data_IF_927665672961
#
_entry.id   IF_927665672961
#
_cell.length_a   1.000
_cell.length_b   1.000
_cell.length_c   1.000
_cell.angle_alpha   90.00
_cell.angle_beta   90.00
_cell.angle_gamma   90.00
#
_symmetry.space_group_name_H-M   'P 1'
#
loop_
_entity.id
_entity.type
_entity.pdbx_description
1 polymer ?
#
# COMPACT_ATOMS: atom_id res chain seq x y z
N UNK A 1 -14.83 4.64 70.14
CA UNK A 1 -13.83 4.80 70.00
C UNK A 1 -12.32 3.79 69.40
N UNK A 2 -11.88 4.98 68.31
CA UNK A 2 -10.70 4.85 67.62
C UNK A 2 -11.18 5.47 66.81
N UNK A 3 -10.93 6.96 66.32
CA UNK A 3 -9.54 7.36 66.30
C UNK A 3 -9.08 7.71 64.42
N UNK A 4 -8.61 9.12 64.69
CA UNK A 4 -8.16 9.97 63.43
C UNK A 4 -6.44 9.68 63.35
N UNK A 5 -6.17 9.68 62.14
CA UNK A 5 -4.83 10.22 61.79
C UNK A 5 -4.58 10.62 60.15
N UNK A 6 -3.82 12.31 59.79
CA UNK A 6 -3.95 12.82 58.84
C UNK A 6 -2.24 12.56 58.48
N UNK A 7 -1.96 13.35 57.22
CA UNK A 7 -0.31 13.25 56.60
C UNK A 7 0.33 12.57 56.04
N UNK A 8 0.74 12.49 54.99
CA UNK A 8 1.06 14.12 54.19
C UNK A 8 1.85 13.95 52.80
N UNK A 9 1.56 14.79 51.81
CA UNK A 9 2.14 15.14 50.58
C UNK A 9 3.82 15.18 50.54
N UNK A 10 4.40 14.58 49.94
CA UNK A 10 5.70 15.07 49.23
C UNK A 10 5.67 14.47 48.10
N UNK A 11 6.58 15.87 47.32
CA UNK A 11 6.72 15.63 45.58
C UNK A 11 8.03 15.00 45.13
N UNK A 12 8.13 14.70 43.74
CA UNK A 12 9.17 14.06 43.04
C UNK A 12 9.40 14.16 41.62
N UNK A 13 9.92 15.24 41.20
CA UNK A 13 9.86 15.80 39.71
C UNK A 13 11.22 15.04 39.24
N UNK A 14 11.11 14.26 37.94
CA UNK A 14 12.56 13.89 37.60
C UNK A 14 11.76 13.96 36.07
N UNK A 15 12.72 14.73 35.76
CA UNK A 15 13.22 13.94 34.07
C UNK A 15 14.27 13.79 33.74
N UNK A 16 14.55 13.08 33.00
CA UNK A 16 15.84 12.43 31.83
C UNK A 16 16.25 13.23 31.38
N UNK A 17 17.89 13.62 31.14
CA UNK A 17 18.49 14.32 30.04
C UNK A 17 19.18 13.07 29.79
N UNK A 18 19.74 12.67 28.29
CA UNK A 18 20.94 12.01 27.95
C UNK A 18 22.49 12.15 28.39
N UNK A 19 23.09 11.18 28.11
CA UNK A 19 24.43 11.11 27.78
C UNK A 19 25.08 10.41 29.17
N UNK A 20 25.43 9.32 29.49
CA UNK A 20 26.88 9.09 29.69
C UNK A 20 26.87 7.32 30.17
N UNK A 21 27.34 6.75 28.88
CA UNK A 21 28.19 5.18 30.09
C UNK A 21 29.68 5.37 28.97
N UNK A 22 30.97 5.62 29.62
CA UNK A 22 32.13 5.53 30.15
C UNK A 22 32.42 4.18 29.79
N UNK A 23 33.59 3.11 29.75
CA UNK A 23 34.14 2.05 29.54
C UNK A 23 35.55 2.24 28.94
N UNK A 24 36.47 2.45 30.13
CA UNK A 24 37.86 2.28 30.41
C UNK A 24 38.59 0.56 30.13
N UNK A 25 39.76 0.34 29.26
CA UNK A 25 40.13 -0.35 29.81
C UNK A 25 41.27 -0.11 28.85
N UNK A 26 42.27 -0.98 29.34
CA UNK A 26 44.17 -0.70 28.96
C UNK A 26 44.64 -1.25 28.18
N UNK A 27 45.90 -1.19 27.14
CA UNK A 27 46.50 -1.90 27.18
C UNK A 27 47.61 -2.82 27.19
N UNK A 28 48.02 -3.68 26.67
CA UNK A 28 48.61 -4.71 26.57
C UNK A 28 49.45 -5.66 25.32
N UNK A 29 50.94 -5.23 25.30
CA UNK A 29 51.77 -5.66 24.08
C UNK A 29 51.65 -6.93 23.77
N UNK A 30 51.77 -7.62 22.14
CA UNK A 30 52.27 -8.69 21.90
C UNK A 30 53.10 -8.42 21.07
N UNK A 31 54.29 -9.43 21.04
CA UNK A 31 55.97 -9.06 20.28
C UNK A 31 55.29 -9.96 18.87
N UNK A 32 56.21 -9.40 17.85
CA UNK A 32 56.24 -10.37 16.63
C UNK A 32 57.29 -10.77 16.60
N UNK A 33 57.29 -12.41 16.47
CA UNK A 33 59.10 -12.96 16.65
C UNK A 33 59.47 -12.46 15.06
N UNK A 34 60.74 -12.34 14.78
CA UNK A 34 61.82 -12.42 13.86
C UNK A 34 61.75 -14.13 13.47
N UNK A 35 61.64 -14.21 12.27
CA UNK A 35 62.02 -15.70 11.38
C UNK A 35 62.68 -15.04 10.17
N UNK A 36 64.08 -15.68 10.25
CA UNK A 36 65.04 -15.66 8.95
C UNK A 36 64.46 -16.72 8.23
N UNK A 37 64.96 -16.37 6.91
CA UNK A 37 65.07 -17.41 5.47
C UNK A 37 65.60 -16.87 4.14
N UNK A 38 67.17 -17.57 4.33
CA UNK A 38 67.99 -17.39 2.97
C UNK A 38 67.47 -17.88 1.46
N UNK A 39 67.84 -17.60 0.93
CA UNK A 39 68.00 -18.17 -0.68
C UNK A 39 68.25 -17.24 -1.66
N UNK A 40 68.74 -17.62 -3.06
CA UNK A 40 70.10 -16.80 -3.88
C UNK A 40 69.34 -15.81 -5.22
N UNK A 41 69.81 -15.37 -5.76
CA UNK A 41 69.16 -14.32 -6.78
C UNK A 41 68.89 -15.04 -7.89
N UNK A 42 67.95 -14.84 -9.21
CA UNK A 42 68.11 -15.03 -10.02
C UNK A 42 67.75 -13.46 -11.00
N UNK A 43 68.12 -13.22 -12.21
CA UNK A 43 67.81 -12.20 -12.94
C UNK A 43 66.57 -12.14 -13.98
N UNK A 44 65.61 -10.91 -13.86
CA UNK A 44 64.49 -11.13 -14.81
C UNK A 44 64.56 -9.26 -14.57
N UNK A 45 64.85 -8.87 -16.32
CA UNK A 45 64.74 -7.52 -15.98
C UNK A 45 63.21 -7.24 -16.41
N UNK A 46 62.84 -6.14 -15.20
CA UNK A 46 61.95 -5.58 -15.82
C UNK A 46 61.47 -3.93 -16.04
N UNK A 47 60.95 -3.56 -16.95
CA UNK A 47 61.19 -2.18 -17.62
C UNK A 47 60.09 -2.02 -16.99
N UNK A 48 60.42 -0.51 -16.14
CA UNK A 48 59.19 0.21 -15.38
C UNK A 48 59.29 1.30 -16.40
N UNK A 49 57.65 0.86 -17.07
CA UNK A 49 56.84 1.90 -17.60
C UNK A 49 56.15 2.98 -16.25
N UNK A 50 57.18 3.97 -16.50
CA UNK A 50 56.74 5.36 -15.72
C UNK A 50 55.59 5.82 -16.01
N UNK A 51 53.97 5.84 -15.73
CA UNK A 51 52.81 6.84 -15.82
C UNK A 51 52.74 8.02 -15.72
N UNK A 52 52.82 8.89 -16.56
CA UNK A 52 53.42 10.37 -16.43
C UNK A 52 51.68 10.80 -15.27
N UNK A 53 51.83 12.04 -14.17
CA UNK A 53 50.39 12.03 -13.86
C UNK A 53 49.53 12.65 -14.07
N UNK A 54 49.62 13.31 -15.76
CA UNK A 54 48.36 13.89 -16.18
C UNK A 54 48.13 12.54 -17.06
N UNK A 55 48.20 11.75 -17.27
CA UNK A 55 47.97 10.51 -17.32
C UNK A 55 47.12 9.79 -16.72
N UNK A 56 47.55 9.89 -15.47
CA UNK A 56 47.10 9.05 -14.02
C UNK A 56 45.72 10.25 -14.12
N UNK A 57 45.43 11.44 -14.14
CA UNK A 57 44.50 12.04 -13.88
C UNK A 57 43.16 12.38 -14.70
N UNK A 58 43.98 11.81 -15.91
CA UNK A 58 43.21 11.88 -17.37
C UNK A 58 42.00 10.46 -16.69
N UNK A 59 42.84 9.34 -16.33
CA UNK A 59 42.56 8.04 -16.01
C UNK A 59 41.34 7.74 -15.11
N UNK A 60 41.73 8.70 -13.89
CA UNK A 60 40.87 9.07 -12.65
C UNK A 60 40.01 9.85 -13.00
N UNK A 61 39.36 10.75 -13.66
CA UNK A 61 38.45 11.39 -14.35
C UNK A 61 38.06 10.72 -15.11
N UNK A 62 38.24 9.51 -15.56
CA UNK A 62 37.68 8.98 -16.77
C UNK A 62 36.77 7.87 -16.08
N UNK A 63 37.85 6.93 -14.57
CA UNK A 63 37.02 6.88 -13.66
C UNK A 63 36.21 7.08 -12.88
N UNK A 64 36.01 8.21 -12.13
CA UNK A 64 35.10 9.07 -11.42
C UNK A 64 34.15 9.86 -12.51
N UNK A 65 34.01 9.96 -13.93
CA UNK A 65 33.00 9.67 -14.75
C UNK A 65 32.31 8.32 -15.16
N UNK A 66 32.98 7.11 -15.08
CA UNK A 66 31.98 6.08 -15.43
C UNK A 66 31.31 5.38 -13.69
N UNK A 67 31.69 6.57 -12.53
CA UNK A 67 30.81 6.33 -11.39
C UNK A 67 29.77 7.07 -11.09
N UNK A 68 29.73 8.47 -11.92
CA UNK A 68 29.13 9.44 -11.31
C UNK A 68 27.70 9.20 -12.79
N UNK A 69 26.79 8.82 -12.20
CA UNK A 69 24.97 8.77 -12.56
C UNK A 69 24.95 7.75 -13.61
N UNK A 70 24.24 7.08 -13.50
CA UNK A 70 23.57 6.14 -14.02
C UNK A 70 23.85 4.31 -13.84
N UNK A 71 23.20 3.81 -12.94
CA UNK A 71 22.57 2.48 -12.52
C UNK A 71 21.13 2.51 -11.97
N UNK A 72 20.95 3.67 -11.32
CA UNK A 72 19.56 3.77 -10.46
C UNK A 72 18.59 3.74 -11.33
N UNK A 73 18.43 4.61 -12.86
CA UNK A 73 17.28 5.10 -13.28
C UNK A 73 16.81 3.76 -14.07
N UNK A 74 17.54 2.68 -14.06
CA UNK A 74 17.69 1.82 -15.25
C UNK A 74 16.34 0.39 -14.71
N UNK A 75 16.21 1.14 -13.11
CA UNK A 75 15.07 0.02 -12.73
C UNK A 75 13.43 0.60 -12.58
N UNK A 76 13.42 1.84 -13.55
CA UNK A 76 12.02 2.19 -13.39
C UNK A 76 11.08 1.57 -14.38
N UNK A 77 9.65 0.94 -14.21
CA UNK A 77 9.47 -0.79 -15.07
C UNK A 77 9.10 -0.16 -16.43
N UNK A 78 9.62 -0.81 -17.69
CA UNK A 78 8.65 -1.46 -18.34
C UNK A 78 7.51 -2.09 -18.29
N UNK A 79 6.67 -1.93 -18.96
CA UNK A 79 5.39 -2.60 -17.87
C UNK A 79 5.10 -4.03 -19.09
N UNK A 80 6.47 -4.97 -19.02
CA UNK A 80 6.47 -6.47 -19.31
C UNK A 80 5.00 -6.97 -19.14
N UNK A 81 3.72 -6.76 -19.11
CA UNK A 81 3.16 -7.32 -18.19
C UNK A 81 2.26 -8.55 -19.63
N UNK A 82 1.64 -8.89 -19.27
CA UNK A 82 0.68 -9.86 -20.56
C UNK A 82 -0.50 -9.00 -21.11
N UNK A 83 -0.33 -9.79 -22.20
CA UNK A 83 -1.29 -8.42 -23.00
C UNK A 83 -2.70 -9.07 -23.05
N UNK A 84 -3.33 -9.39 -21.98
CA UNK A 84 -4.55 -10.02 -22.16
C UNK A 84 -5.76 -8.90 -21.40
N UNK A 85 -7.00 -8.83 -22.06
CA UNK A 85 -8.18 -8.13 -21.79
C UNK A 85 -8.61 -8.14 -20.39
N UNK A 86 -7.98 -9.27 -19.32
CA UNK A 86 -8.50 -9.35 -18.02
C UNK A 86 -6.85 -9.95 -17.16
N UNK A 87 -6.72 -9.19 -16.17
CA UNK A 87 -5.56 -9.82 -15.58
C UNK A 87 -5.57 -10.24 -14.43
N UNK A 88 -5.01 -10.99 -13.62
CA UNK A 88 -5.04 -11.53 -11.53
C UNK A 88 -3.77 -10.92 -11.40
N UNK A 89 -3.26 -10.08 -10.20
CA UNK A 89 -2.19 -9.61 -9.42
C UNK A 89 -2.59 -10.98 -8.65
N UNK A 90 -1.49 -11.91 -8.14
CA UNK A 90 -1.21 -13.03 -7.26
C UNK A 90 -0.69 -11.67 -5.60
N UNK A 91 -1.88 -11.83 -4.65
CA UNK A 91 -2.35 -10.73 -3.37
C UNK A 91 -1.72 -11.45 -2.27
N UNK A 92 -1.17 -12.62 -2.24
CA UNK A 92 -0.67 -13.73 -1.20
C UNK A 92 0.68 -13.98 -1.52
N UNK A 93 0.87 -14.47 -0.28
CA UNK A 93 2.60 -14.77 -0.27
C UNK A 93 3.07 -15.52 -1.24
N UNK A 94 2.57 -17.03 -1.71
CA UNK A 94 2.46 -18.34 -2.61
C UNK A 94 0.99 -17.95 -2.81
N UNK A 95 1.04 -19.13 -4.21
CA UNK A 95 -0.72 -19.35 -4.24
C UNK A 95 -0.14 -20.24 -5.10
N UNK A 96 -1.57 -22.00 -4.87
CA UNK A 96 -1.10 -23.03 -6.07
C UNK A 96 -1.96 -22.49 -7.30
N UNK A 97 -1.85 -23.38 -7.90
CA UNK A 97 -2.31 -23.55 -9.11
C UNK A 97 -2.97 -24.77 -9.26
N UNK A 98 -4.42 -24.95 -9.30
CA UNK A 98 -4.78 -26.06 -8.95
C UNK A 98 -5.32 -26.87 -10.80
N UNK A 99 -5.37 -28.57 -10.69
CA UNK A 99 -5.76 -29.27 -12.21
C UNK A 99 -7.09 -28.98 -12.44
N UNK A 100 -8.41 -28.67 -11.02
CA UNK A 100 -9.41 -28.59 -11.22
C UNK A 100 -10.07 -27.28 -9.95
N UNK A 101 -11.52 -27.02 -10.44
CA UNK A 101 -11.53 -25.61 -9.25
C UNK A 101 -12.02 -26.17 -7.75
N UNK A 102 -10.79 -26.77 -7.32
CA UNK A 102 -11.26 -27.68 -5.89
C UNK A 102 -9.96 -27.92 -5.29
N UNK A 103 -9.81 -27.53 -4.45
CA UNK A 103 -8.87 -26.70 -3.04
C UNK A 103 -8.25 -28.14 -3.33
N UNK A 104 -8.66 -29.75 -2.90
CA UNK A 104 -8.58 -31.15 -2.73
C UNK A 104 -7.58 -31.31 -4.16
N UNK A 105 -7.73 -30.60 -5.21
CA UNK A 105 -7.40 -31.13 -6.33
C UNK A 105 -5.79 -31.19 -6.39
N UNK A 106 -5.21 -32.06 -7.38
CA UNK A 106 -3.54 -31.82 -7.96
C UNK A 106 -3.39 -30.61 -8.04
N UNK A 107 -2.10 -30.13 -7.81
CA UNK A 107 -1.47 -28.73 -8.05
C UNK A 107 -0.31 -29.00 -8.87
N UNK A 108 -0.75 -28.08 -10.05
CA UNK A 108 -0.02 -28.42 -11.29
C UNK A 108 0.78 -27.46 -11.08
N UNK A 109 1.37 -26.42 -10.45
CA UNK A 109 1.97 -25.14 -10.25
C UNK A 109 1.77 -24.03 -9.07
N UNK A 110 2.79 -23.45 -9.36
CA UNK A 110 3.05 -22.24 -7.68
C UNK A 110 3.48 -21.00 -8.54
N UNK A 111 2.84 -20.00 -8.20
CA UNK A 111 2.60 -18.70 -8.37
C UNK A 111 3.11 -18.04 -7.13
N UNK A 112 4.23 -16.74 -7.32
CA UNK A 112 4.49 -16.21 -5.87
C UNK A 112 3.72 -14.88 -6.61
N UNK A 113 3.86 -13.89 -4.65
CA UNK A 113 3.47 -12.14 -4.67
C UNK A 113 3.65 -11.39 -5.83
N UNK A 114 2.58 -11.05 -6.29
CA UNK A 114 2.51 -9.98 -7.31
C UNK A 114 3.34 -10.52 -8.94
N UNK A 115 3.49 -11.93 -9.03
CA UNK A 115 2.81 -11.97 -10.47
C UNK A 115 1.17 -11.97 -10.84
N UNK A 116 1.56 -11.89 -12.57
CA UNK A 116 0.45 -11.62 -12.69
C UNK A 116 0.09 -12.83 -13.92
N UNK A 117 -1.58 -13.37 -14.09
CA UNK A 117 -2.04 -13.99 -14.69
C UNK A 117 -2.57 -13.82 -15.29
N UNK A 118 -3.17 -14.08 -16.29
CA UNK A 118 -4.67 -13.94 -17.44
C UNK A 118 -5.64 -14.56 -16.68
N UNK A 119 -6.44 -13.70 -16.62
CA UNK A 119 -7.84 -14.16 -15.93
C UNK A 119 -9.01 -14.41 -16.93
N UNK A 120 -9.35 -15.86 -17.63
CA UNK A 120 -10.29 -15.71 -18.72
C UNK A 120 -11.35 -15.60 -18.00
N UNK A 121 -11.77 -16.53 -16.55
CA UNK A 121 -13.45 -16.64 -16.20
C UNK A 121 -13.24 -16.81 -15.00
N UNK A 122 -14.55 -16.16 -13.67
CA UNK A 122 -14.51 -16.99 -12.73
C UNK A 122 -15.65 -18.57 -12.95
N UNK A 123 -14.94 -19.49 -12.47
CA UNK A 123 -16.07 -20.69 -12.06
C UNK A 123 -16.18 -20.87 -10.63
N UNK A 124 -17.16 -21.62 -10.39
CA UNK A 124 -17.73 -22.00 -9.08
C UNK A 124 -17.17 -23.16 -8.94
N UNK A 125 -16.14 -23.72 -7.68
CA UNK A 125 -15.35 -24.79 -7.50
C UNK A 125 -16.18 -25.30 -5.32
N UNK A 126 -14.62 -26.12 -5.19
CA UNK A 126 -14.95 -27.00 -3.74
C UNK A 126 -14.13 -26.16 -2.93
N UNK A 127 -14.06 -25.58 -1.76
CA UNK A 127 -13.00 -25.09 -0.82
C UNK A 127 -13.99 -24.98 0.42
N UNK A 128 -13.84 -26.52 1.29
CA UNK A 128 -14.73 -27.03 1.95
C UNK A 128 -14.94 -25.82 3.41
N UNK A 129 -13.78 -25.26 3.51
CA UNK A 129 -13.46 -24.17 5.20
C UNK A 129 -13.78 -23.11 4.99
N UNK A 130 -14.45 -22.59 3.49
CA UNK A 130 -14.50 -21.26 2.80
C UNK A 130 -15.79 -21.07 2.48
N UNK A 131 -16.91 -20.04 2.79
CA UNK A 131 -17.71 -19.56 2.43
C UNK A 131 -17.30 -19.08 0.24
N UNK A 132 -16.64 -18.26 0.22
CA UNK A 132 -16.10 -17.90 -1.04
C UNK A 132 -16.01 -19.27 -1.76
N UNK A 133 -16.63 -19.65 -3.07
CA UNK A 133 -16.63 -20.85 -3.62
C UNK A 133 -15.90 -20.65 -5.21
N UNK A 134 -15.72 -19.30 -5.32
CA UNK A 134 -14.68 -18.51 -6.78
C UNK A 134 -13.29 -19.23 -6.96
N UNK A 135 -13.52 -19.38 -8.14
CA UNK A 135 -11.91 -20.27 -8.75
C UNK A 135 -11.69 -18.92 -9.99
N UNK A 136 -11.02 -18.74 -10.57
CA UNK A 136 -9.87 -18.21 -11.51
C UNK A 136 -9.70 -19.10 -12.16
N UNK A 137 -9.95 -18.99 -13.65
CA UNK A 137 -9.32 -20.15 -14.46
C UNK A 137 -8.74 -19.15 -15.63
N UNK A 138 -7.18 -19.78 -15.13
CA UNK A 138 -5.82 -19.28 -15.77
C UNK A 138 -5.39 -20.41 -17.11
N UNK A 139 -4.72 -20.32 -18.08
CA UNK A 139 -3.78 -21.21 -19.05
C UNK A 139 -4.06 -22.36 -18.31
N UNK A 140 -3.11 -22.29 -16.74
CA UNK A 140 -2.17 -23.73 -16.76
C UNK A 140 -3.27 -24.48 -15.65
N UNK A 141 -4.39 -23.90 -15.40
CA UNK A 141 -5.24 -24.37 -14.12
C UNK A 141 -6.19 -23.45 -13.57
N UNK A 142 -6.51 -23.78 -12.34
CA UNK A 142 -7.40 -22.87 -11.45
C UNK A 142 -6.68 -22.46 -10.24
N UNK A 143 -6.64 -21.21 -10.10
CA UNK A 143 -6.68 -20.56 -8.73
C UNK A 143 -7.86 -19.74 -8.19
N UNK A 144 -8.05 -20.04 -6.35
CA UNK A 144 -8.74 -19.22 -5.88
C UNK A 144 -8.69 -18.07 -5.83
N UNK A 145 -9.64 -17.39 -6.17
CA UNK A 145 -10.62 -15.72 -6.84
C UNK A 145 -9.74 -14.96 -5.60
N UNK A 146 -9.99 -15.53 -4.09
CA UNK A 146 -9.76 -14.23 -3.37
C UNK A 146 -8.27 -14.08 -3.23
N UNK A 147 -7.80 -14.77 -3.87
CA UNK A 147 -5.76 -15.05 -3.84
C UNK A 147 -5.34 -14.21 -5.12
N UNK A 148 -6.39 -13.48 -5.79
CA UNK A 148 -6.00 -12.67 -6.99
C UNK A 148 -6.82 -11.51 -7.02
N UNK A 149 -6.19 -10.18 -7.20
CA UNK A 149 -6.71 -8.75 -7.52
C UNK A 149 -6.88 -9.10 -8.81
N UNK A 150 -7.78 -8.57 -9.23
CA UNK A 150 -8.56 -8.01 -10.61
C UNK A 150 -7.96 -6.74 -11.06
N UNK A 151 -6.98 -7.22 -11.96
CA UNK A 151 -6.05 -5.87 -12.46
C UNK A 151 -6.26 -5.35 -13.78
N UNK A 152 -5.97 -4.63 -14.55
CA UNK A 152 -5.63 -4.07 -15.77
C UNK A 152 -4.18 -4.14 -16.16
N UNK A 153 -3.65 -3.78 -17.51
CA UNK A 153 -2.56 -3.31 -18.18
C UNK A 153 -2.67 -2.10 -18.56
N UNK A 154 -3.42 -0.60 -18.46
CA UNK A 154 -3.72 0.35 -19.37
C UNK A 154 -2.80 1.26 -19.44
N UNK A 155 -1.18 1.09 -19.72
CA UNK A 155 -0.32 2.05 -19.45
C UNK A 155 -0.30 3.43 -19.94
N UNK A 156 -0.95 4.67 -19.65
CA UNK A 156 -1.05 6.48 -19.89
C UNK A 156 0.01 6.89 -20.39
N UNK A 157 -0.32 7.99 -21.77
CA UNK A 157 0.60 9.14 -21.92
C UNK A 157 0.37 9.80 -20.93
N UNK A 158 1.91 10.56 -20.16
CA UNK A 158 2.23 11.15 -19.10
C UNK A 158 1.91 12.59 -19.88
N UNK A 159 1.33 13.47 -18.94
CA UNK A 159 1.36 14.86 -18.95
C UNK A 159 2.65 15.34 -18.50
N UNK A 160 3.01 16.23 -19.41
CA UNK A 160 4.22 16.97 -18.30
C UNK A 160 3.68 18.18 -17.78
N UNK A 161 2.66 19.11 -17.89
CA UNK A 161 2.09 20.32 -17.05
C UNK A 161 1.42 19.34 -15.98
N UNK A 162 1.07 20.16 -14.98
CA UNK A 162 0.33 19.73 -14.02
C UNK A 162 -0.59 21.14 -13.57
N UNK A 163 -1.78 21.20 -13.81
CA UNK A 163 -2.62 21.50 -13.24
C UNK A 163 -2.74 22.24 -12.16
N UNK A 164 -3.30 23.38 -11.87
CA UNK A 164 -3.24 24.09 -10.58
C UNK A 164 -4.02 23.93 -9.98
N UNK A 165 -4.27 23.55 -8.32
CA UNK A 165 -4.96 23.21 -7.54
C UNK A 165 -4.58 24.20 -6.20
N UNK A 166 -5.44 23.65 -4.78
CA UNK A 166 -5.38 24.64 -3.79
C UNK A 166 -4.57 24.18 -2.77
N UNK A 167 -3.42 23.35 -3.36
CA UNK A 167 -2.16 22.91 -2.72
C UNK A 167 -0.89 23.30 -3.79
N UNK A 168 -1.05 24.08 -4.73
CA UNK A 168 -0.63 23.97 -5.69
C UNK A 168 -0.49 23.23 -7.10
N UNK A 169 0.33 23.00 -7.87
CA UNK A 169 0.49 22.80 -9.52
C UNK A 169 0.01 20.85 -8.64
N UNK A 170 -0.64 20.21 -9.06
CA UNK A 170 -1.11 19.08 -8.97
C UNK A 170 -2.22 18.22 -9.29
N UNK A 171 -2.29 16.99 -9.13
CA UNK A 171 -3.48 16.02 -9.29
C UNK A 171 -3.58 14.98 -8.93
N UNK A 172 -5.18 14.55 -8.24
CA UNK A 172 -5.24 13.02 -8.32
C UNK A 172 -5.42 12.31 -9.10
N UNK A 173 -4.70 10.89 -9.41
CA UNK A 173 -4.05 9.75 -10.51
C UNK A 173 -4.46 8.69 -9.66
N UNK A 174 -4.98 7.62 -10.04
CA UNK A 174 -5.29 6.28 -10.41
C UNK A 174 -4.12 5.41 -10.96
N UNK A 175 -3.34 4.17 -10.23
CA UNK A 175 -2.52 3.39 -10.90
C UNK A 175 -3.58 2.54 -11.65
N UNK A 176 -3.20 2.37 -12.76
CA UNK A 176 -3.83 1.37 -14.00
C UNK A 176 -3.22 0.12 -14.70
N UNK A 177 -1.93 0.11 -14.14
CA UNK A 177 -1.32 -0.86 -14.28
C UNK A 177 -1.12 -1.88 -13.49
N UNK A 178 -0.96 -3.50 -13.14
CA UNK A 178 -1.23 -4.25 -12.26
C UNK A 178 0.09 -4.00 -10.59
N UNK A 179 0.98 -3.04 -11.19
CA UNK A 179 1.45 -2.42 -10.15
C UNK A 179 2.71 -1.62 -10.39
N UNK A 180 3.20 -0.35 -9.74
CA UNK A 180 4.26 0.03 -10.17
C UNK A 180 5.37 0.13 -9.35
N UNK A 181 6.39 0.18 -9.40
CA UNK A 181 7.91 0.23 -8.61
C UNK A 181 7.87 1.65 -7.97
N UNK A 182 8.69 2.12 -6.99
CA UNK A 182 8.60 3.44 -6.59
C UNK A 182 9.99 3.73 -6.03
N UNK A 183 10.22 4.84 -6.07
CA UNK A 183 12.30 5.27 -5.91
C UNK A 183 11.90 6.25 -4.56
N UNK A 184 12.23 5.98 -3.64
CA UNK A 184 12.19 7.25 -2.68
C UNK A 184 12.72 8.11 -2.92
N UNK A 185 12.16 9.49 -2.86
CA UNK A 185 12.57 10.76 -3.33
C UNK A 185 12.98 11.50 -2.16
N UNK A 186 13.02 11.43 -1.09
CA UNK A 186 13.39 11.97 0.33
C UNK A 186 13.58 11.01 1.44
N UNK A 187 15.01 10.18 1.38
CA UNK A 187 15.45 9.54 2.30
C UNK A 187 15.74 10.29 3.65
N UNK A 188 15.56 9.91 4.40
CA UNK A 188 15.47 8.31 5.23
C UNK A 188 14.20 7.69 4.96
N UNK A 189 13.52 6.87 4.76
CA UNK A 189 12.35 6.03 4.79
C UNK A 189 11.94 6.26 6.63
N UNK A 190 10.48 6.66 6.44
CA UNK A 190 9.51 7.01 7.49
C UNK A 190 8.86 6.11 8.08
N UNK A 191 7.86 5.54 7.05
CA UNK A 191 6.97 4.72 7.43
C UNK A 191 7.38 3.49 7.77
N UNK A 192 7.00 2.69 8.50
CA UNK A 192 6.99 1.43 9.19
C UNK A 192 6.92 0.43 8.31
N UNK A 193 6.16 0.71 7.28
CA UNK A 193 6.02 -0.35 5.99
C UNK A 193 7.31 -0.48 5.33
N UNK A 194 7.16 0.82 4.65
CA UNK A 194 8.96 0.81 4.20
C UNK A 194 9.91 0.96 4.55
N UNK A 195 10.09 1.06 5.75
CA UNK A 195 11.19 0.54 6.62
C UNK A 195 11.79 -1.21 6.34
N UNK A 196 10.46 -1.60 6.40
CA UNK A 196 9.98 -2.87 6.87
C UNK A 196 10.78 -3.63 5.47
N UNK A 197 10.08 -3.16 4.21
CA UNK A 197 10.50 -3.22 2.69
C UNK A 197 11.79 -2.92 2.34
N UNK A 198 12.39 -2.20 2.94
CA UNK A 198 13.75 -1.63 2.71
C UNK A 198 14.89 -2.47 3.30
N UNK A 199 14.14 -3.35 4.65
CA UNK A 199 15.10 -4.18 5.64
C UNK A 199 15.02 -4.98 4.45
N UNK A 200 13.77 -5.78 3.81
CA UNK A 200 13.96 -7.08 2.97
C UNK A 200 14.57 -6.52 1.47
N UNK A 201 14.87 -5.71 1.38
CA UNK A 201 15.34 -5.15 0.04
C UNK A 201 14.57 -5.84 -1.03
N UNK A 202 13.40 -5.25 -0.64
CA UNK A 202 12.28 -5.07 -2.15
C UNK A 202 11.64 -3.57 -2.16
N UNK A 203 11.29 -3.21 -3.74
CA UNK A 203 11.22 -2.25 -4.07
C UNK A 203 9.48 -1.98 -3.30
N UNK A 204 8.98 -0.40 -2.58
CA UNK A 204 7.96 0.07 -2.19
C UNK A 204 7.46 -0.07 -3.73
N UNK A 205 6.09 0.22 -3.80
CA UNK A 205 4.68 0.04 -4.75
C UNK A 205 4.00 0.06 -4.92
N UNK A 206 3.24 0.73 -5.56
CA UNK A 206 1.78 1.17 -5.39
C UNK A 206 1.13 0.26 -6.80
N UNK A 207 -0.19 -0.44 -6.37
CA UNK A 207 -1.08 -1.74 -7.30
C UNK A 207 -1.95 -0.79 -7.96
N UNK A 208 -2.37 -1.57 -8.88
CA UNK A 208 -3.77 -1.02 -9.47
C UNK A 208 -5.01 -0.74 -8.61
N UNK A 209 -5.49 0.30 -9.22
CA UNK A 209 -6.83 1.06 -8.12
C UNK A 209 -6.20 1.61 -7.12
N UNK A 210 -5.06 2.25 -6.94
CA UNK A 210 -4.83 2.76 -5.79
C UNK A 210 -4.91 4.24 -6.32
N UNK A 211 -5.08 5.33 -5.50
CA UNK A 211 -5.41 6.25 -5.77
C UNK A 211 -3.75 7.73 -5.16
N UNK A 212 -3.16 8.48 -5.54
CA UNK A 212 -2.32 9.36 -5.42
C UNK A 212 -2.34 10.40 -5.64
N UNK A 213 -1.75 11.00 -4.87
CA UNK A 213 -1.27 12.89 -5.07
C UNK A 213 0.07 12.73 -6.14
N UNK A 214 0.04 13.50 -6.99
CA UNK A 214 0.81 13.89 -7.85
C UNK A 214 1.04 15.54 -7.99
N UNK A 215 2.30 15.80 -7.81
CA UNK A 215 2.41 17.70 -7.53
C UNK A 215 4.00 17.84 -8.62
N UNK A 216 4.49 16.84 -8.96
CA UNK A 216 5.84 17.47 -9.91
C UNK A 216 5.99 15.89 -10.78
N UNK A 217 6.78 16.78 -12.16
CA UNK A 217 6.86 15.86 -12.73
C UNK A 217 8.44 16.46 -13.25
N UNK A 218 9.46 15.06 -13.79
CA UNK A 218 10.73 14.94 -14.04
C UNK A 218 10.99 14.52 -15.39
N UNK A 219 11.35 14.82 -16.16
CA UNK A 219 12.13 14.34 -17.52
C UNK A 219 14.02 13.50 -17.22
N UNK A 220 13.83 12.31 -17.73
CA UNK A 220 14.56 11.43 -17.42
C UNK A 220 15.48 11.04 -19.07
N UNK A 221 16.66 11.22 -18.45
CA UNK A 221 17.61 10.73 -20.05
C UNK A 221 17.50 10.19 -21.10
N UNK A 222 16.37 9.21 -20.77
CA UNK A 222 15.96 8.55 -22.33
C UNK A 222 14.52 8.94 -22.28
N UNK A 223 14.35 10.37 -22.20
CA UNK A 223 12.67 10.72 -22.52
C UNK A 223 11.48 10.48 -21.80
N UNK A 224 11.91 9.31 -20.66
CA UNK A 224 10.47 8.74 -19.69
C UNK A 224 9.95 10.16 -18.63
N UNK A 225 8.98 10.60 -18.57
CA UNK A 225 8.57 10.83 -17.54
C UNK A 225 8.26 10.46 -16.39
N UNK A 226 8.63 11.20 -15.02
CA UNK A 226 8.36 10.41 -13.70
C UNK A 226 7.56 11.25 -13.15
N UNK A 227 6.88 10.88 -12.33
CA UNK A 227 5.89 11.68 -11.58
C UNK A 227 6.00 11.68 -10.06
N UNK A 228 6.31 12.36 -9.39
CA UNK A 228 6.08 12.87 -8.00
C UNK A 228 5.30 12.15 -6.96
N UNK A 229 5.01 10.88 -6.72
CA UNK A 229 4.09 10.61 -6.56
C UNK A 229 3.97 10.67 -4.52
N UNK A 230 3.19 11.17 -3.85
CA UNK A 230 2.85 11.79 -2.38
C UNK A 230 1.56 11.74 -1.59
N UNK A 231 1.37 11.41 -0.78
CA UNK A 231 -0.27 11.07 -0.01
C UNK A 231 -0.24 12.29 0.84
N UNK A 232 -1.43 12.97 1.05
CA UNK A 232 -1.73 14.41 1.21
C UNK A 232 -2.33 13.98 2.54
N UNK A 233 -2.76 12.50 3.08
CA UNK A 233 -3.37 12.99 4.31
C UNK A 233 -2.91 11.27 4.89
N UNK A 234 -3.18 11.41 5.96
CA UNK A 234 -2.35 9.74 6.75
C UNK A 234 -0.28 9.50 6.76
N UNK A 235 0.02 10.09 5.64
CA UNK A 235 1.44 9.52 5.66
C UNK A 235 2.03 10.06 6.69
N UNK A 236 3.36 9.01 6.70
CA UNK A 236 4.87 9.29 7.48
C UNK A 236 5.57 10.40 6.74
N UNK A 237 5.07 11.09 5.44
CA UNK A 237 5.53 11.96 4.75
C UNK A 237 6.84 11.64 3.55
N UNK A 238 6.71 10.22 3.14
CA UNK A 238 7.38 9.48 2.19
C UNK A 238 7.20 9.90 0.92
N UNK A 239 8.08 10.38 0.26
CA UNK A 239 7.47 10.68 -1.19
C UNK A 239 8.07 10.09 -1.98
N UNK A 240 7.98 9.59 -3.44
CA UNK A 240 8.23 8.74 -4.10
C UNK A 240 8.25 9.62 -5.50
N UNK A 241 9.18 9.34 -6.79
CA UNK A 241 9.10 9.24 -8.29
C UNK A 241 8.62 7.72 -8.38
N UNK A 242 7.85 7.94 -9.51
CA UNK A 242 7.55 6.28 -10.24
C UNK A 242 7.14 6.88 -11.50
N UNK A 243 7.26 5.91 -12.57
CA UNK A 243 6.94 5.74 -13.99
C UNK A 243 5.56 6.81 -14.55
N UNK A 244 5.86 7.66 -14.90
CA UNK A 244 4.40 8.37 -15.25
C UNK A 244 3.36 7.92 -15.87
N UNK A 245 3.70 6.70 -16.97
CA UNK A 245 2.87 5.49 -17.70
C UNK A 245 2.06 5.08 -16.74
N UNK A 246 2.65 4.92 -15.73
CA UNK A 246 1.64 3.79 -15.03
C UNK A 246 0.16 4.79 -13.82
N UNK A 247 -0.16 5.47 -14.63
CA UNK A 247 -0.76 6.83 -13.70
C UNK A 247 -1.79 7.13 -14.67
N UNK A 248 -3.38 7.27 -14.13
CA UNK A 248 -4.47 7.94 -15.19
C UNK A 248 -4.65 8.94 -14.28
N UNK A 249 -5.12 10.08 -14.94
CA UNK A 249 -5.04 11.20 -14.15
C UNK A 249 -7.05 11.00 -14.03
N UNK A 250 -7.19 11.62 -12.72
CA UNK A 250 -9.03 11.48 -12.61
C UNK A 250 -9.63 12.61 -13.01
N UNK A 251 -10.72 12.60 -13.27
CA UNK A 251 -11.89 13.52 -13.81
C UNK A 251 -12.91 13.96 -13.06
N UNK A 252 -13.37 15.08 -13.48
CA UNK A 252 -14.13 15.64 -12.38
C UNK A 252 -15.56 15.08 -12.38
N UNK A 253 -16.07 14.14 -13.71
CA UNK A 253 -16.86 13.35 -13.91
C UNK A 253 -17.16 11.91 -12.43
N UNK A 254 -15.35 11.58 -12.60
CA UNK A 254 -15.49 10.10 -11.39
C UNK A 254 -15.56 10.39 -10.31
N UNK A 255 -15.66 12.17 -9.73
CA UNK A 255 -16.36 12.50 -8.48
C UNK A 255 -17.45 12.99 -8.42
N UNK A 256 -17.70 13.61 -9.44
CA UNK A 256 -19.54 14.17 -9.49
C UNK A 256 -20.39 13.03 -8.73
N UNK A 257 -21.38 13.14 -7.87
CA UNK A 257 -22.33 13.14 -7.19
C UNK A 257 -23.45 12.31 -8.10
N UNK A 258 -23.49 11.17 -7.49
CA UNK A 258 -24.81 10.21 -8.05
C UNK A 258 -25.78 10.98 -7.17
N UNK A 259 -27.27 11.06 -7.91
CA UNK A 259 -28.55 11.37 -7.18
C UNK A 259 -28.58 12.26 -6.11
N UNK A 260 -27.87 13.49 -6.35
CA UNK A 260 -27.55 14.73 -5.29
C UNK A 260 -28.78 15.54 -4.86
N UNK A 261 -29.91 14.66 -5.68
CA UNK A 261 -31.47 15.23 -5.02
C UNK A 261 -31.93 14.95 -3.90
N UNK A 262 -31.61 13.44 -3.65
CA UNK A 262 -32.56 12.09 -2.68
C UNK A 262 -32.37 12.89 -1.33
N UNK A 263 -33.43 12.95 -0.69
CA UNK A 263 -33.25 13.39 0.74
C UNK A 263 -33.29 12.29 1.89
N UNK A 264 -33.27 11.12 1.24
CA UNK A 264 -33.18 9.97 2.38
C UNK A 264 -32.78 8.63 2.37
N UNK A 265 -31.09 8.84 2.42
CA UNK A 265 -29.90 8.00 1.83
C UNK A 265 -29.49 7.47 2.82
N UNK A 266 -29.62 5.97 3.16
CA UNK A 266 -29.18 5.05 4.24
C UNK A 266 -28.26 4.01 3.65
N UNK A 267 -27.44 4.12 4.04
CA UNK A 267 -26.38 2.63 3.78
C UNK A 267 -26.75 1.62 5.16
N UNK A 268 -26.98 0.08 4.34
CA UNK A 268 -27.41 -0.71 5.52
C UNK A 268 -25.99 -2.08 4.76
N UNK A 269 -25.25 -2.25 6.07
CA UNK A 269 -23.87 -2.93 5.78
C UNK A 269 -24.63 -4.04 7.12
N UNK A 270 -24.74 -5.59 6.28
CA UNK A 270 -25.00 -6.88 7.15
C UNK A 270 -23.76 -7.04 7.12
N UNK A 271 -22.81 -7.80 7.94
CA UNK A 271 -21.57 -7.90 8.68
C UNK A 271 -22.31 -9.75 9.13
N UNK A 272 -22.93 -10.29 8.83
CA UNK A 272 -23.38 -11.76 8.88
C UNK A 272 -23.36 -12.09 7.54
N UNK A 273 -24.48 -11.67 6.57
CA UNK A 273 -23.73 -11.90 5.21
C UNK A 273 -22.73 -11.75 4.21
N UNK A 274 -22.25 -10.45 5.01
CA UNK A 274 -21.40 -9.99 4.26
C UNK A 274 -21.29 -9.01 2.87
N UNK A 275 -22.15 -7.90 3.20
CA UNK A 275 -22.92 -7.38 1.75
C UNK A 275 -23.40 -6.48 2.44
N UNK A 276 -23.45 -5.46 1.63
CA UNK A 276 -23.47 -3.79 1.60
C UNK A 276 -24.96 -3.21 0.78
N UNK A 277 -25.91 -2.62 0.97
CA UNK A 277 -27.29 -2.10 0.37
C UNK A 277 -27.11 -0.79 0.31
N UNK A 278 -27.68 -0.37 -0.55
CA UNK A 278 -28.08 1.39 -0.54
C UNK A 278 -29.07 1.84 -1.03
N UNK A 279 -29.59 2.80 -0.03
CA UNK A 279 -31.56 3.06 0.04
C UNK A 279 -31.35 4.19 -0.35
N UNK A 280 -32.55 4.58 -1.10
CA UNK A 280 -32.99 5.90 -1.43
C UNK A 280 -34.88 5.73 -0.64
N UNK A 281 -35.28 6.24 0.59
CA UNK A 281 -36.03 5.83 1.09
C UNK A 281 -36.45 4.46 1.08
N UNK A 282 -37.55 3.97 0.56
CA UNK A 282 -37.77 2.01 0.46
C UNK A 282 -36.76 1.33 -0.66
N UNK A 283 -36.46 2.22 -1.25
CA UNK A 283 -35.73 1.67 -2.48
C UNK A 283 -34.32 1.06 -2.37
N UNK A 284 -34.17 0.03 -2.71
CA UNK A 284 -32.52 -0.58 -3.30
C UNK A 284 -31.99 0.10 -4.42
N UNK A 285 -31.51 0.93 -4.43
CA UNK A 285 -30.92 1.44 -5.26
C UNK A 285 -29.02 0.74 -5.97
N UNK A 286 -28.19 -0.04 -4.82
CA UNK A 286 -27.24 -0.36 -5.09
C UNK A 286 -27.11 -1.33 -4.00
N UNK A 287 -26.31 -2.69 -4.68
CA UNK A 287 -26.25 -3.84 -4.01
C UNK A 287 -24.44 -4.06 -4.15
N UNK A 288 -23.65 -4.25 -2.93
CA UNK A 288 -22.35 -5.14 -3.42
C UNK A 288 -22.19 -6.21 -2.03
N UNK A 289 -21.25 -7.12 -2.68
CA UNK A 289 -20.48 -8.01 -1.15
C UNK A 289 -19.02 -7.33 -0.90
N UNK A 290 -19.01 -7.07 0.73
CA UNK A 290 -18.10 -6.63 1.40
C UNK A 290 -17.38 -7.60 2.38
N UNK A 291 -16.04 -7.29 2.81
CA UNK A 291 -15.68 -8.13 4.08
C UNK A 291 -15.28 -6.84 5.17
N UNK A 292 -16.08 -6.92 5.64
CA UNK A 292 -15.88 -6.77 7.03
C UNK A 292 -14.64 -7.15 8.20
N UNK A 293 -14.70 -6.18 9.47
CA UNK A 293 -13.40 -6.85 10.16
C UNK A 293 -13.65 -8.45 10.69
N UNK A 294 -12.74 -8.86 10.70
CA UNK A 294 -12.36 -10.30 11.06
C UNK A 294 -12.59 -10.70 12.68
N UNK A 295 -13.52 -11.69 12.86
CA UNK A 295 -14.38 -11.67 14.03
C UNK A 295 -12.96 -12.70 14.87
N UNK A 296 -12.44 -13.61 14.14
CA UNK A 296 -11.45 -14.44 14.44
C UNK A 296 -9.77 -14.61 14.28
N UNK A 297 -9.21 -14.88 14.92
CA UNK A 297 -7.56 -14.75 14.54
C UNK A 297 -6.99 -15.61 14.35
N UNK A 298 -5.72 -16.46 13.73
CA UNK A 298 -5.35 -17.23 12.88
C UNK A 298 -5.52 -18.79 14.08
N UNK A 299 -5.65 -18.37 15.15
CA UNK A 299 -5.91 -19.45 16.33
C UNK A 299 -7.53 -20.03 16.29
N UNK A 300 -8.01 -19.29 15.81
CA UNK A 300 -9.59 -19.49 16.30
C UNK A 300 -10.19 -18.74 17.56
N UNK A 301 -9.52 -17.77 18.25
CA UNK A 301 -10.05 -17.07 19.02
C UNK A 301 -10.91 -15.84 18.75
N UNK A 302 -11.98 -15.40 19.17
CA UNK A 302 -12.56 -14.53 18.80
C UNK A 302 -11.70 -12.95 19.05
N UNK A 303 -12.13 -12.12 18.22
CA UNK A 303 -11.26 -10.82 18.22
C UNK A 303 -12.24 -9.67 17.98
N UNK A 304 -12.70 -8.79 19.26
CA UNK A 304 -13.71 -7.78 18.58
C UNK A 304 -12.53 -6.83 18.69
N UNK A 305 -11.36 -6.50 18.86
CA UNK A 305 -10.94 -5.23 18.79
C UNK A 305 -10.68 -5.13 17.09
N UNK A 306 -11.61 -6.64 16.09
CA UNK A 306 -10.69 -6.16 15.08
C UNK A 306 -12.61 -6.23 14.40
N UNK A 307 -13.69 -6.15 15.33
CA UNK A 307 -15.08 -6.12 15.03
C UNK A 307 -15.57 -4.59 14.19
N UNK A 308 -16.03 -4.41 13.03
CA UNK A 308 -16.91 -3.65 12.50
C UNK A 308 -17.92 -3.65 13.58
N UNK A 309 -18.16 -1.96 14.43
CA UNK A 309 -19.16 -1.58 15.20
C UNK A 309 -20.29 -1.71 14.48
N UNK A 310 -21.48 -2.55 15.61
CA UNK A 310 -22.87 -2.50 15.38
C UNK A 310 -23.17 -1.30 15.88
N UNK A 311 -24.65 -0.65 14.55
CA UNK A 311 -25.13 0.48 15.00
C UNK A 311 -25.71 1.34 14.14
N UNK A 312 -26.24 2.47 14.36
CA UNK A 312 -26.11 3.53 13.86
C UNK A 312 -25.38 4.46 13.60
N UNK A 313 -24.49 5.36 12.38
CA UNK A 313 -23.20 5.55 12.16
C UNK A 313 -23.11 6.75 10.92
N UNK A 314 -23.42 8.55 11.30
CA UNK A 314 -23.74 9.12 10.07
C UNK A 314 -22.08 9.29 9.60
N UNK A 315 -22.03 9.28 8.10
CA UNK A 315 -20.77 9.82 7.41
C UNK A 315 -20.49 10.99 8.01
N UNK A 316 -19.14 11.24 8.34
CA UNK A 316 -18.56 12.60 8.79
C UNK A 316 -17.44 13.06 7.70
N UNK A 317 -16.61 12.31 7.35
CA UNK A 317 -15.57 12.63 6.25
C UNK A 317 -15.86 11.82 5.46
N UNK A 318 -14.79 12.23 4.08
CA UNK A 318 -14.62 11.55 2.82
C UNK A 318 -13.20 11.81 2.26
N UNK A 319 -12.58 10.92 1.46
CA UNK A 319 -11.65 11.55 1.18
C UNK A 319 -11.25 10.86 0.09
N UNK A 320 -10.86 11.33 -1.26
CA UNK A 320 -10.24 10.20 -2.22
C UNK A 320 -9.29 9.47 -2.00
N UNK A 321 -7.87 9.84 -1.36
CA UNK A 321 -7.51 8.83 -0.76
C UNK A 321 -6.77 9.08 0.41
N UNK A 322 -6.54 7.64 1.66
CA UNK A 322 -5.89 7.83 2.03
C UNK A 322 -5.28 6.62 2.87
N UNK A 323 -3.65 7.47 3.67
CA UNK A 323 -2.62 6.36 4.49
C UNK A 323 -3.53 5.31 5.63
N UNK A 324 -3.83 4.34 5.46
CA UNK A 324 -3.75 4.22 6.91
C UNK A 324 -2.90 3.19 7.12
N UNK A 325 -2.59 3.21 8.63
CA UNK A 325 -1.86 2.41 9.16
C UNK A 325 -2.33 1.95 11.04
N UNK A 326 -1.85 0.97 11.62
CA UNK A 326 -1.91 0.65 12.51
C UNK A 326 -1.39 -0.76 12.89
N UNK A 327 -1.82 -1.29 14.05
CA UNK A 327 -1.63 -2.73 14.80
C UNK A 327 -0.09 -2.49 15.61
N UNK A 328 0.66 -3.39 16.14
CA UNK A 328 1.81 -3.57 17.36
C UNK A 328 3.09 -4.28 16.35
N UNK A 329 4.05 -4.26 17.13
CA UNK A 329 5.44 -4.89 16.68
C UNK A 329 4.95 -6.17 16.55
N UNK A 330 5.74 -7.09 15.17
CA UNK A 330 5.49 -8.03 14.73
C UNK A 330 4.10 -8.14 13.69
N UNK A 331 2.77 -7.69 13.90
CA UNK A 331 1.61 -7.85 13.53
C UNK A 331 0.85 -6.52 13.18
N UNK A 332 1.83 -5.59 12.61
CA UNK A 332 1.21 -4.26 11.91
C UNK A 332 1.00 -3.93 10.70
N UNK A 333 -0.02 -3.15 9.90
CA UNK A 333 -0.22 -2.96 8.98
C UNK A 333 -0.20 -1.54 8.51
N UNK A 334 -0.03 -1.54 7.35
CA UNK A 334 0.85 -0.05 6.58
C UNK A 334 0.22 0.06 5.14
N UNK A 335 -0.96 0.56 5.12
CA UNK A 335 -1.79 0.62 3.64
C UNK A 335 -1.49 2.07 2.96
N UNK A 336 -0.38 2.53 2.14
CA UNK A 336 -0.72 3.92 1.12
C UNK A 336 -1.75 3.66 0.29
N UNK A 337 -2.22 4.78 -0.11
CA UNK A 337 -3.19 5.23 -1.05
C UNK A 337 -4.76 4.61 -1.59
N UNK A 338 -4.86 4.17 -0.38
CA UNK A 338 -6.24 3.77 -0.44
C UNK A 338 -7.27 4.53 -0.90
N UNK A 339 -8.27 4.27 -1.98
CA UNK A 339 -8.62 5.03 -2.41
C UNK A 339 -10.06 4.82 -1.92
N UNK A 340 -11.08 5.84 -2.32
CA UNK A 340 -12.62 6.16 -2.20
C UNK A 340 -12.71 6.21 -0.61
N UNK A 341 -12.37 6.75 0.46
CA UNK A 341 -12.48 6.87 1.66
C UNK A 341 -13.77 7.35 2.18
N UNK A 342 -13.97 6.70 2.74
CA UNK A 342 -15.83 6.54 3.77
C UNK A 342 -15.67 6.80 5.38
N UNK A 343 -15.29 7.58 5.70
CA UNK A 343 -15.26 7.55 7.37
C UNK A 343 -16.87 8.15 7.82
N UNK A 344 -17.27 6.88 8.43
CA UNK A 344 -18.57 6.58 9.42
C UNK A 344 -18.55 6.67 10.83
N UNK A 345 -17.71 5.72 11.60
CA UNK A 345 -17.24 5.88 13.05
C UNK A 345 -16.10 6.20 13.38
N UNK A 346 -16.03 6.90 14.84
CA UNK A 346 -15.10 7.60 15.34
C UNK A 346 -14.17 7.20 15.61
N UNK A 347 -14.01 6.01 15.53
CA UNK A 347 -12.65 4.90 16.04
C UNK A 347 -12.16 4.72 14.48
N UNK A 348 -12.25 5.70 13.53
CA UNK A 348 -11.53 5.36 12.09
C UNK A 348 -12.11 4.52 11.21
N UNK A 349 -13.27 3.68 11.44
CA UNK A 349 -13.83 2.74 10.66
C UNK A 349 -14.50 3.16 9.28
N UNK A 350 -14.49 3.01 8.22
CA UNK A 350 -14.41 3.57 7.02
C UNK A 350 -15.07 2.25 5.97
N UNK A 351 -15.68 2.68 4.83
CA UNK A 351 -16.22 1.79 3.78
C UNK A 351 -14.97 2.45 2.87
N UNK A 352 -14.33 1.78 2.49
CA UNK A 352 -12.82 2.04 1.23
C UNK A 352 -13.07 0.53 0.25
N UNK A 353 -12.17 1.33 -0.85
CA UNK A 353 -11.76 0.47 -2.18
C UNK A 353 -10.31 -0.53 -1.29
N UNK A 354 -10.35 -1.85 -1.71
CA UNK A 354 -9.92 -2.81 -0.99
C UNK A 354 -9.22 -3.69 -2.50
N UNK A 355 -7.52 -2.97 -2.59
CA UNK A 355 -6.33 -3.63 -3.69
C UNK A 355 -6.07 -4.68 -3.09
N UNK A 356 -5.51 -4.59 -1.89
CA UNK A 356 -4.45 -6.07 -1.56
C UNK A 356 -5.71 -7.38 -1.17
N UNK A 357 -7.07 -7.44 -1.28
CA UNK A 357 -7.43 -8.77 -1.60
C UNK A 357 -8.74 -8.78 -2.45
N UNK A 358 -9.58 -9.77 -2.68
CA UNK A 358 -10.49 -10.04 -3.23
C UNK A 358 -11.58 -10.89 -1.98
N UNK A 359 -11.54 -11.58 -1.32
CA UNK A 359 -12.32 -12.14 -0.30
C UNK A 359 -13.91 -11.31 -0.24
N UNK A 360 -14.20 -10.98 -1.12
CA UNK A 360 -15.66 -10.03 -0.47
C UNK A 360 -16.45 -11.74 -0.71
N UNK A 361 -17.28 -11.02 0.48
CA UNK A 361 -18.76 -11.92 1.25
C UNK A 361 -17.98 -13.07 2.66
N UNK A 362 -16.79 -12.53 3.10
CA UNK A 362 -15.96 -13.31 3.90
C UNK A 362 -15.51 -11.86 4.74
N UNK A 363 -15.31 -11.97 6.20
CA UNK A 363 -14.14 -10.88 7.29
C UNK A 363 -13.27 -11.05 6.86
N UNK A 364 -12.22 -10.35 6.38
CA UNK A 364 -11.21 -10.05 6.46
C UNK A 364 -10.09 -8.99 6.76
N UNK A 365 -10.95 -7.85 7.24
CA UNK A 365 -10.30 -6.10 7.55
C UNK A 365 -10.19 -6.11 9.47
N UNK A 366 -9.32 -5.61 9.60
CA UNK A 366 -8.90 -4.65 10.99
C UNK A 366 -10.26 -3.75 11.45
N UNK A 367 -11.31 -3.98 11.14
CA UNK A 367 -12.87 -3.12 11.27
C UNK A 367 -13.52 -2.39 9.96
N UNK A 368 -12.89 -1.46 9.43
CA UNK A 368 -13.28 -1.28 8.06
C UNK A 368 -14.40 -2.30 7.10
N UNK A 369 -15.12 -1.52 6.47
CA UNK A 369 -16.04 -2.22 5.37
C UNK A 369 -15.41 -1.93 4.08
N UNK A 370 -14.78 -3.28 3.76
CA UNK A 370 -13.58 -3.46 2.71
C UNK A 370 -14.64 -3.72 1.29
N UNK A 371 -14.40 -2.87 0.21
CA UNK A 371 -14.77 -3.35 -0.84
C UNK A 371 -14.81 -3.04 -1.82
N UNK A 372 -15.25 -3.78 -3.37
CA UNK A 372 -14.27 -3.41 -4.76
C UNK A 372 -14.28 -1.98 -4.93
N UNK A 373 -12.76 -1.96 -5.64
CA UNK A 373 -12.92 -0.60 -6.05
C UNK A 373 -13.93 0.09 -7.02
N UNK A 374 -14.08 -0.48 -7.47
CA UNK A 374 -15.76 0.15 -8.51
C UNK A 374 -16.86 0.67 -7.49
N UNK A 375 -17.09 -0.69 -6.48
CA UNK A 375 -18.27 -0.42 -5.22
C UNK A 375 -18.37 0.57 -4.37
N UNK A 376 -17.00 0.63 -3.91
CA UNK A 376 -16.42 2.18 -2.62
C UNK A 376 -16.48 3.34 -3.69
N UNK A 377 -16.12 3.55 -4.97
CA UNK A 377 -16.64 4.78 -5.79
C UNK A 377 -18.01 4.68 -5.87
N UNK A 378 -18.46 4.07 -6.58
CA UNK A 378 -19.98 4.42 -6.38
C UNK A 378 -20.56 4.83 -4.86
N UNK A 379 -20.19 4.08 -4.24
CA UNK A 379 -20.74 4.66 -2.80
C UNK A 379 -20.44 5.52 -2.17
N UNK A 380 -18.80 6.42 -2.19
CA UNK A 380 -18.22 7.60 -2.53
C UNK A 380 -19.15 8.41 -2.75
N UNK A 381 -19.45 8.52 -4.34
CA UNK A 381 -20.63 9.63 -5.28
C UNK A 381 -21.30 9.57 -4.70
N UNK A 382 -22.31 8.63 -4.13
CA UNK A 382 -23.24 8.57 -4.02
C UNK A 382 -23.93 8.91 -2.68
N UNK A 383 -22.97 8.64 -2.26
CA UNK A 383 -23.13 9.24 -0.33
C UNK A 383 -22.81 10.61 -0.10
N UNK A 384 -23.47 11.09 1.02
CA UNK A 384 -23.15 12.42 1.67
C UNK A 384 -22.44 12.16 2.54
N UNK A 385 -21.19 13.78 2.76
CA UNK A 385 -20.59 14.99 2.04
C UNK A 385 -20.54 14.85 0.36
N UNK A 386 -20.71 15.57 -0.72
CA UNK A 386 -20.35 15.22 -1.97
C UNK A 386 -18.93 16.14 -1.72
N UNK A 387 -17.78 15.35 -2.65
CA UNK A 387 -16.82 15.31 -2.24
C UNK A 387 -16.09 16.22 -4.03
N UNK A 388 -15.18 17.38 -3.84
CA UNK A 388 -15.01 18.05 -5.65
C UNK A 388 -13.24 17.26 -5.50
N UNK A 389 -13.28 17.33 -7.11
CA UNK A 389 -11.41 16.37 -7.16
C UNK A 389 -10.46 17.27 -6.22
N UNK A 390 -10.49 18.85 -5.50
CA UNK A 390 -10.18 19.55 -5.23
C UNK A 390 -10.81 20.03 -3.98
N UNK A 391 -10.19 20.25 -2.30
CA UNK A 391 -8.69 19.40 -2.23
C UNK A 391 -9.23 18.00 -2.00
N UNK A 392 -10.67 17.54 -2.94
CA UNK A 392 -10.47 15.77 -2.55
C UNK A 392 -10.73 15.26 -1.04
N UNK A 393 -10.79 16.05 -0.24
CA UNK A 393 -11.33 15.84 1.27
C UNK A 393 -12.75 17.16 1.19
N UNK A 394 -13.45 16.30 2.50
CA UNK A 394 -14.52 17.00 3.13
C UNK A 394 -14.78 16.26 4.75
N UNK A 395 -14.46 17.23 5.35
CA UNK A 395 -15.43 16.82 6.55
C UNK A 395 -16.37 17.59 7.22
N UNK A 396 -17.72 16.65 7.89
CA UNK A 396 -19.08 17.91 8.06
C UNK A 396 -19.27 17.29 9.48
N UNK A 397 -19.85 18.54 9.84
CA UNK A 397 -20.14 18.28 11.34
C UNK A 397 -21.39 17.73 11.59
N UNK A 398 -21.95 17.62 12.79
CA UNK A 398 -22.82 16.71 13.33
C UNK A 398 -24.29 17.41 12.52
N UNK A 399 -25.26 16.70 12.12
CA UNK A 399 -25.79 15.71 12.30
C UNK A 399 -24.78 14.56 10.96
N UNK A 400 -24.00 15.33 10.80
CA UNK A 400 -23.11 14.16 9.70
C UNK A 400 -24.18 14.19 8.38
N UNK A 401 -23.38 12.88 7.24
CA UNK A 401 -23.85 12.96 5.93
C UNK A 401 -24.87 11.65 6.09
N UNK A 402 -25.02 10.89 5.04
CA UNK A 402 -25.68 9.61 4.79
C UNK A 402 -25.51 8.81 5.81
N UNK A 403 -26.49 8.38 6.25
CA UNK A 403 -26.36 7.34 7.91
C UNK A 403 -25.78 5.79 7.15
N UNK A 404 -25.26 4.83 7.66
CA UNK A 404 -24.15 3.54 8.04
C UNK A 404 -25.19 3.21 9.05
N UNK A 405 -25.74 1.87 8.63
CA UNK A 405 -26.83 1.12 9.78
C UNK A 405 -25.41 0.03 9.26
N UNK A 406 -24.96 -0.87 10.62
CA UNK A 406 -24.35 -1.99 10.88
C UNK A 406 -25.17 -2.94 11.64
N UNK A 407 -25.41 -4.04 10.84
CA UNK A 407 -26.27 -4.90 11.35
C UNK A 407 -25.60 -6.30 11.89
N UNK A 408 -26.11 -7.39 12.42
CA UNK A 408 -25.72 -8.64 12.41
C UNK A 408 -26.85 -9.67 11.90
N UNK A 409 -27.60 -9.23 11.85
CA UNK A 409 -29.42 -10.05 11.13
C UNK A 409 -29.75 -10.04 10.13
#
# INVERSE_FOLDING_TARGET
>A
MGERGRLGLCLGCFRPNPNRSQLLWCGGRIEVWCGWAIYRPGNKEERLMFNSRRKFIKDSLLMAAGFSLQPVIRYLDMFDFPAADRLGRVNVGKVEIKQRPNADSQTVGVLYKDAIVEWFRTVIGTNTYRNNQRYVETPEGYIWAPYLQPVLNLPNKPDQSLPDSSRGPGMWVEVSVPYVDLLLANPPARSPGLQNRMEMNLPPRLYYSQITWVDQTKLIQDGQILYRVNEPYGSYGDIYWASAEAFRPLTTEEVSPINSTSMDKRIEVNIAYQTLSCYEGSMEVYFCQISSGALWDAWGNAVDAWATPIGNFPIWRKMISLHMSGGSSGGGWDLPAIAWTTLFAGNGVAIHSTFWHNNFGEPMSHGCVNARPDDAKWIFRWSLPTIPLDPGDETIPWPGGTSVEVKEN
#
